data_IF_470592430897
#
_entry.id   IF_470592430897
#
_cell.length_a   1.000
_cell.length_b   1.000
_cell.length_c   1.000
_cell.angle_alpha   90.00
_cell.angle_beta   90.00
_cell.angle_gamma   90.00
#
_symmetry.space_group_name_H-M   'P 1'
#
loop_
_entity.id
_entity.type
_entity.pdbx_description
1 polymer ?
#
# COMPACT_ATOMS: atom_id res chain seq x y z
N UNK A 1 8.01 -1.41 -3.42
CA UNK A 1 6.89 -1.27 -2.36
C UNK A 1 6.07 -2.09 -1.41
N UNK A 2 5.84 -1.84 -0.53
CA UNK A 2 5.59 -2.29 0.94
C UNK A 2 3.94 -1.98 1.41
N UNK A 3 3.21 -3.16 1.37
CA UNK A 3 1.78 -2.59 1.82
C UNK A 3 1.11 -3.53 2.73
N UNK A 4 0.32 -3.41 3.47
CA UNK A 4 -0.47 -4.53 4.79
C UNK A 4 -0.24 -3.86 5.73
N UNK A 5 -0.78 -4.26 7.20
CA UNK A 5 -1.35 -4.25 8.29
C UNK A 5 0.18 -4.48 9.00
N UNK A 6 1.21 -4.35 8.84
CA UNK A 6 2.54 -4.51 9.48
C UNK A 6 2.98 -3.04 10.00
N UNK A 7 2.96 -2.54 11.42
CA UNK A 7 3.75 -1.34 11.85
C UNK A 7 5.33 -1.51 12.04
N UNK A 8 5.91 -0.77 12.84
CA UNK A 8 7.08 -0.58 13.27
C UNK A 8 7.10 -1.03 14.83
N UNK A 9 6.89 -2.06 15.38
CA UNK A 9 7.17 -2.28 16.93
C UNK A 9 7.45 -4.13 16.83
N UNK A 10 7.25 -4.06 18.26
CA UNK A 10 8.12 -5.10 18.82
C UNK A 10 7.50 -6.73 18.56
N UNK A 11 5.98 -6.18 18.72
CA UNK A 11 4.92 -6.86 18.75
C UNK A 11 4.84 -7.51 17.27
N UNK A 12 5.33 -6.74 15.90
CA UNK A 12 5.61 -7.61 14.89
C UNK A 12 6.29 -8.14 14.26
N UNK A 13 7.35 -8.81 15.54
CA UNK A 13 8.72 -9.12 15.20
C UNK A 13 8.77 -10.86 14.99
N UNK A 14 7.09 -11.43 15.89
CA UNK A 14 7.16 -12.93 16.20
C UNK A 14 6.58 -13.54 14.76
N UNK A 15 5.79 -14.38 15.48
CA UNK A 15 5.18 -15.31 14.33
C UNK A 15 3.76 -15.63 14.87
N UNK A 16 3.20 -14.49 15.62
CA UNK A 16 1.82 -14.70 16.48
C UNK A 16 1.57 -16.06 17.01
N UNK A 17 2.47 -15.91 17.43
CA UNK A 17 3.33 -17.44 18.40
C UNK A 17 2.38 -17.58 20.13
N UNK A 18 2.09 -16.31 20.13
CA UNK A 18 1.67 -16.09 22.02
C UNK A 18 0.81 -14.50 21.66
N UNK A 19 0.01 -14.22 23.16
CA UNK A 19 -0.27 -12.74 22.74
C UNK A 19 0.12 -11.64 22.63
N UNK A 20 1.61 -11.48 23.21
CA UNK A 20 2.69 -10.56 23.06
C UNK A 20 3.26 -10.10 21.24
N UNK A 21 2.58 -11.40 20.86
CA UNK A 21 2.74 -10.87 19.35
C UNK A 21 1.47 -11.43 18.08
N UNK A 22 1.52 -10.06 17.25
CA UNK A 22 0.54 -9.52 16.55
C UNK A 22 0.29 -10.51 14.80
N UNK A 23 -0.46 -11.22 14.65
CA UNK A 23 -1.02 -11.69 13.16
C UNK A 23 -1.13 -10.86 12.18
N UNK A 24 -0.57 -10.63 11.17
CA UNK A 24 -0.99 -9.77 10.44
C UNK A 24 -0.44 -10.18 8.57
N UNK A 25 -0.61 -9.78 7.94
CA UNK A 25 -0.38 -10.06 6.31
C UNK A 25 0.23 -8.81 5.75
N UNK A 26 1.66 -8.64 5.37
CA UNK A 26 1.98 -7.82 4.62
C UNK A 26 3.20 -7.94 3.30
N UNK A 27 2.94 -7.23 1.97
CA UNK A 27 3.24 -7.67 1.11
C UNK A 27 3.95 -6.83 0.30
N UNK A 28 5.13 -7.62 -0.24
CA UNK A 28 6.01 -6.48 -1.17
C UNK A 28 5.50 -6.47 -2.76
N UNK A 29 5.61 -5.35 -3.36
CA UNK A 29 5.54 -5.34 -4.65
C UNK A 29 6.20 -5.00 -5.18
N UNK A 30 6.37 -4.87 -6.46
CA UNK A 30 8.02 -4.61 -7.47
C UNK A 30 7.15 -4.17 -9.29
N UNK A 31 8.12 -3.74 -9.47
CA UNK A 31 7.73 -3.09 -10.72
C UNK A 31 6.86 -1.79 -10.71
N UNK A 32 5.76 -1.81 -12.28
CA UNK A 32 5.12 0.15 -12.05
C UNK A 32 4.12 -0.28 -11.19
N UNK A 33 3.54 -1.13 -10.58
CA UNK A 33 2.77 -1.08 -9.56
C UNK A 33 2.76 -0.19 -7.96
N UNK A 34 4.22 -0.01 -8.18
CA UNK A 34 5.31 0.83 -6.81
C UNK A 34 4.59 2.23 -7.02
N UNK A 35 4.23 2.93 -8.55
CA UNK A 35 3.68 4.13 -8.43
C UNK A 35 3.02 4.57 -7.93
N UNK A 36 1.42 3.86 -7.70
CA UNK A 36 0.26 3.65 -7.50
C UNK A 36 0.61 4.09 -5.65
N UNK A 37 1.48 2.95 -4.99
CA UNK A 37 1.97 3.22 -3.52
C UNK A 37 2.43 4.57 -3.51
N UNK A 38 3.64 5.02 -4.16
CA UNK A 38 4.39 6.15 -4.64
C UNK A 38 3.49 7.31 -4.31
N UNK A 39 2.16 7.55 -5.27
CA UNK A 39 1.10 8.49 -5.50
C UNK A 39 -0.07 8.58 -4.13
N UNK A 40 -0.20 7.67 -3.55
CA UNK A 40 -1.09 7.03 -2.25
C UNK A 40 -0.14 8.25 -0.67
N UNK A 41 1.21 7.85 -1.41
CA UNK A 41 1.98 8.04 -0.06
C UNK A 41 2.13 10.11 -0.30
N UNK A 42 2.80 10.37 -1.75
CA UNK A 42 2.67 11.95 -1.89
C UNK A 42 1.21 12.21 -1.91
N UNK A 43 0.20 11.86 -2.17
CA UNK A 43 -1.12 13.28 -1.98
C UNK A 43 -1.00 13.33 0.17
N UNK A 44 -0.54 11.92 0.72
CA UNK A 44 -0.93 12.62 1.92
C UNK A 44 0.39 13.31 2.30
N UNK A 45 1.35 13.28 2.26
CA UNK A 45 2.66 14.01 2.99
C UNK A 45 2.18 15.44 1.84
N UNK A 46 1.65 15.58 1.13
CA UNK A 46 0.98 16.68 0.34
C UNK A 46 0.33 17.66 1.55
N UNK A 47 -1.27 16.76 1.39
CA UNK A 47 -1.96 17.50 2.98
C UNK A 47 -1.23 17.74 4.14
N UNK A 48 -0.35 17.00 4.59
CA UNK A 48 0.19 16.82 5.85
C UNK A 48 0.92 18.00 5.93
N UNK A 49 1.93 18.34 4.92
CA UNK A 49 3.03 19.31 5.01
C UNK A 49 2.84 20.53 4.25
N UNK A 50 1.98 20.41 3.01
CA UNK A 50 2.33 21.39 2.11
C UNK A 50 3.15 21.50 0.94
N UNK A 51 4.07 19.86 0.72
CA UNK A 51 5.51 20.27 0.30
C UNK A 51 4.53 19.29 -0.81
N UNK A 52 5.20 19.49 -2.25
CA UNK A 52 4.96 18.71 -3.69
C UNK A 52 6.09 18.02 -3.80
N UNK A 53 6.31 16.26 -3.77
CA UNK A 53 7.32 15.50 -3.66
C UNK A 53 6.93 14.89 -5.03
N UNK A 54 8.10 15.82 -6.16
CA UNK A 54 8.44 15.12 -7.59
C UNK A 54 9.75 15.16 -8.01
N UNK A 55 10.38 14.67 -8.99
CA UNK A 55 11.32 14.86 -9.09
C UNK A 55 11.91 13.34 -9.16
N UNK A 56 13.18 12.81 -9.52
CA UNK A 56 13.86 11.66 -9.50
C UNK A 56 14.28 10.92 -8.26
N UNK A 57 14.30 11.91 -7.44
CA UNK A 57 14.79 11.33 -5.87
C UNK A 57 13.11 11.04 -5.32
N UNK A 58 12.59 11.21 -5.39
CA UNK A 58 11.19 10.78 -4.88
C UNK A 58 10.24 9.55 -5.62
N UNK A 59 10.58 9.90 -6.85
CA UNK A 59 9.71 9.60 -8.06
C UNK A 59 10.32 8.93 -9.19
N UNK A 60 11.52 8.26 -8.67
CA UNK A 60 11.93 7.58 -9.35
C UNK A 60 12.02 6.57 -11.09
N UNK A 61 12.73 6.63 -11.87
CA UNK A 61 11.86 5.66 -12.70
C UNK A 61 11.62 4.12 -12.54
N UNK A 62 10.38 3.35 -12.85
CA UNK A 62 10.26 1.93 -12.28
C UNK A 62 10.46 1.01 -13.40
N UNK A 63 11.23 0.48 -13.17
CA UNK A 63 11.60 -0.94 -14.70
C UNK A 63 10.55 -2.14 -14.50
N UNK A 64 10.28 -2.36 -15.66
CA UNK A 64 8.81 -3.57 -15.49
C UNK A 64 9.89 -5.17 -15.01
N UNK A 65 8.87 -5.83 -14.95
CA UNK A 65 9.32 -7.20 -13.97
C UNK A 65 9.20 -8.35 -14.23
N UNK A 66 9.51 -9.28 -15.21
CA UNK A 66 9.25 -10.51 -15.43
C UNK A 66 8.52 -11.28 -14.32
N UNK A 67 7.32 -12.17 -14.94
CA UNK A 67 7.21 -13.17 -13.80
C UNK A 67 5.75 -12.83 -13.05
N UNK A 68 5.53 -11.78 -13.44
CA UNK A 68 4.63 -10.89 -12.84
C UNK A 68 2.99 -11.09 -13.52
N UNK A 69 1.97 -10.37 -12.86
CA UNK A 69 0.70 -10.51 -12.90
C UNK A 69 0.23 -9.37 -13.12
N UNK A 70 -1.36 -8.85 -13.85
CA UNK A 70 -1.48 -7.69 -14.14
C UNK A 70 -2.57 -7.04 -12.13
N UNK A 71 -1.69 -5.84 -12.05
CA UNK A 71 -2.51 -5.62 -10.19
C UNK A 71 -2.55 -4.34 -10.79
N UNK A 72 -3.54 -3.86 -9.86
CA UNK A 72 -4.27 -2.72 -9.80
C UNK A 72 -3.71 -2.24 -7.90
N UNK A 73 -3.93 -0.98 -7.66
CA UNK A 73 -3.78 -0.49 -6.51
C UNK A 73 -4.82 0.17 -5.82
N UNK A 74 -6.19 -0.14 -5.32
CA UNK A 74 -6.79 0.29 -4.95
C UNK A 74 -6.74 1.58 -3.36
N UNK A 75 -6.83 3.11 -3.50
CA UNK A 75 -7.19 3.48 -2.51
C UNK A 75 -8.45 3.95 -1.63
N UNK A 76 -8.63 4.24 -0.60
CA UNK A 76 -9.81 4.55 0.11
C UNK A 76 -9.21 5.71 1.23
N UNK A 77 -9.90 6.81 1.48
CA UNK A 77 -10.04 7.59 2.42
C UNK A 77 -11.44 7.15 3.55
N UNK A 78 -11.07 7.74 4.89
CA UNK A 78 -12.05 7.46 5.40
C UNK A 78 -13.21 9.05 5.00
N UNK A 79 -14.28 8.30 5.05
CA UNK A 79 -15.99 9.07 4.44
C UNK A 79 -16.84 8.45 4.36
N UNK A 80 -17.95 9.23 4.63
CA UNK A 80 -19.24 8.41 4.49
C UNK A 80 -19.39 8.17 2.76
N UNK A 81 -20.11 6.94 2.80
CA UNK A 81 -20.53 6.51 1.17
C UNK A 81 -19.51 5.12 1.03
N UNK A 82 -20.04 4.57 -0.11
CA UNK A 82 -19.14 3.40 -0.90
C UNK A 82 -17.93 3.68 -0.96
N UNK A 83 -16.95 2.47 -1.12
CA UNK A 83 -15.24 2.75 -1.36
C UNK A 83 -15.11 1.70 -2.54
N UNK A 84 -14.44 2.21 -2.95
CA UNK A 84 -13.89 1.33 -4.25
C UNK A 84 -13.12 0.28 -3.89
N UNK A 85 -12.46 -0.10 -2.38
CA UNK A 85 -12.37 -1.12 -1.98
C UNK A 85 -13.83 -2.45 -1.79
N UNK A 86 -14.26 -1.58 -1.07
CA UNK A 86 -15.85 -2.01 -1.17
C UNK A 86 -16.68 -2.36 -2.42
N UNK A 87 -16.41 -2.06 -3.25
CA UNK A 87 -16.80 -2.24 -4.34
C UNK A 87 -16.56 -3.37 -5.11
N UNK A 88 -14.91 -3.10 -5.63
CA UNK A 88 -14.05 -4.56 -5.85
C UNK A 88 -14.22 -5.62 -5.27
N UNK A 89 -13.89 -5.66 -4.02
CA UNK A 89 -14.21 -6.45 -2.73
C UNK A 89 -15.62 -7.63 -3.47
N UNK A 90 -16.84 -6.66 -3.19
CA UNK A 90 -18.23 -7.33 -4.28
C UNK A 90 -17.94 -8.14 -5.43
N UNK A 91 -17.15 -7.31 -6.10
CA UNK A 91 -17.08 -7.96 -7.84
C UNK A 91 -16.19 -9.24 -7.39
N UNK A 92 -14.98 -9.64 -6.58
CA UNK A 92 -14.00 -10.42 -6.82
C UNK A 92 -15.25 -11.54 -6.06
N UNK A 93 -15.82 -11.67 -5.55
CA UNK A 93 -16.49 -12.72 -4.83
C UNK A 93 -18.22 -13.34 -5.65
N UNK A 94 -18.67 -12.32 -6.67
CA UNK A 94 -19.75 -12.84 -7.33
C UNK A 94 -19.25 -13.77 -8.65
#
# INVERSE_FOLDING_TARGET
GMTGGVGIADEWTGDAQDPDHWRDTHVRVTGPIVRGLQGAFAEHWLEATGQVLVGPDHLPELEERDGGGPMQLVRSKAGVGDTNVEALYFLALA
#
